data_IF_151248198138
#
_entry.id   IF_151248198138
#
_cell.length_a   1.000
_cell.length_b   1.000
_cell.length_c   1.000
_cell.angle_alpha   90.00
_cell.angle_beta   90.00
_cell.angle_gamma   90.00
#
_symmetry.space_group_name_H-M   'P 1'
#
loop_
_entity.id
_entity.type
_entity.pdbx_description
1 polymer ?
#
# COMPACT_ATOMS: atom_id res chain seq x y z
N UNK A 1 -70.19 -4.02 1.80
CA UNK A 1 -69.05 -3.65 1.23
C UNK A 1 -67.93 -3.18 1.93
N UNK A 2 -67.27 -4.45 1.39
CA UNK A 2 -65.94 -4.67 1.87
C UNK A 2 -64.58 -4.21 0.79
N UNK A 3 -63.84 -3.15 0.60
CA UNK A 3 -62.95 -2.76 0.09
C UNK A 3 -61.30 -4.04 0.33
N UNK A 4 -60.87 -4.58 -0.47
CA UNK A 4 -60.24 -5.32 -0.35
C UNK A 4 -58.63 -5.29 -0.81
N UNK A 5 -57.55 -4.01 -0.29
CA UNK A 5 -56.51 -3.77 -0.93
C UNK A 5 -55.49 -5.00 -1.11
N UNK A 6 -55.26 -5.46 -2.37
CA UNK A 6 -54.04 -6.52 -2.71
C UNK A 6 -53.00 -5.59 -2.54
N UNK A 7 -52.42 -5.77 -1.64
CA UNK A 7 -50.56 -5.06 -1.45
C UNK A 7 -50.24 -6.08 -2.69
N UNK A 8 -49.32 -5.66 -3.82
CA UNK A 8 -48.76 -6.44 -4.77
C UNK A 8 -47.14 -6.41 -3.89
N UNK A 9 -46.60 -6.77 -3.34
CA UNK A 9 -45.10 -6.74 -2.89
C UNK A 9 -44.48 -7.45 -4.10
N UNK A 10 -43.57 -5.71 -4.47
CA UNK A 10 -42.77 -6.64 -5.28
C UNK A 10 -41.47 -6.91 -4.89
N UNK A 11 -40.87 -7.93 -4.71
CA UNK A 11 -39.86 -8.35 -4.10
C UNK A 11 -39.05 -8.10 -5.20
N UNK A 12 -37.75 -6.91 -5.06
CA UNK A 12 -37.05 -6.69 -5.74
C UNK A 12 -35.81 -7.63 -5.17
N UNK A 13 -35.69 -8.61 -5.66
CA UNK A 13 -34.26 -9.73 -5.40
C UNK A 13 -33.28 -9.23 -6.30
N UNK A 14 -32.26 -8.60 -5.66
CA UNK A 14 -31.22 -8.15 -6.21
C UNK A 14 -30.89 -9.47 -7.39
N UNK A 15 -30.48 -8.88 -8.65
CA UNK A 15 -29.63 -9.92 -9.21
C UNK A 15 -28.28 -9.81 -8.57
N UNK A 16 -27.53 -11.10 -7.79
CA UNK A 16 -26.69 -11.39 -7.67
C UNK A 16 -26.17 -11.96 -9.09
N UNK A 17 -25.10 -10.82 -9.76
CA UNK A 17 -24.62 -11.20 -10.96
C UNK A 17 -23.75 -12.07 -10.55
N UNK A 18 -24.08 -13.73 -11.13
CA UNK A 18 -23.11 -14.59 -10.66
C UNK A 18 -21.86 -13.93 -10.77
N UNK A 19 -20.70 -14.03 -10.72
CA UNK A 19 -19.20 -13.32 -10.32
C UNK A 19 -19.07 -14.02 -11.93
N UNK A 20 -18.22 -13.81 -12.60
CA UNK A 20 -17.73 -15.04 -14.12
C UNK A 20 -17.12 -16.16 -13.47
N UNK A 21 -17.32 -16.55 -14.12
CA UNK A 21 -16.03 -17.89 -14.21
C UNK A 21 -14.62 -17.59 -13.28
N UNK A 22 -13.83 -18.26 -12.77
CA UNK A 22 -12.20 -17.47 -12.28
C UNK A 22 -11.70 -18.12 -13.71
N UNK A 23 -10.98 -17.22 -14.29
CA UNK A 23 -10.46 -17.56 -15.64
C UNK A 23 -9.34 -18.30 -15.23
N UNK A 24 -8.85 -19.38 -15.94
CA UNK A 24 -7.70 -20.48 -15.74
C UNK A 24 -6.92 -19.89 -16.48
N UNK A 25 -5.38 -19.35 -15.51
CA UNK A 25 -4.33 -18.89 -16.44
C UNK A 25 -3.41 -20.33 -16.74
N UNK A 26 -2.94 -20.65 -17.57
CA UNK A 26 -1.73 -21.76 -17.56
C UNK A 26 -2.53 -23.58 -16.78
N UNK A 27 -3.70 -22.90 -16.99
CA UNK A 27 -4.57 -24.59 -15.90
C UNK A 27 -4.83 -23.99 -14.39
N UNK A 28 -4.38 -23.10 -13.85
CA UNK A 28 -4.13 -22.57 -12.81
C UNK A 28 -5.45 -21.51 -12.35
N UNK A 29 -6.10 -21.83 -11.64
CA UNK A 29 -6.72 -20.69 -10.56
C UNK A 29 -5.50 -19.66 -10.58
N UNK A 30 -6.30 -18.24 -10.42
CA UNK A 30 -5.40 -17.15 -9.59
C UNK A 30 -4.96 -17.63 -7.87
N UNK A 31 -5.97 -18.47 -7.20
CA UNK A 31 -5.50 -18.45 -5.83
C UNK A 31 -5.00 -19.55 -5.72
N UNK A 32 -4.37 -20.90 -6.96
CA UNK A 32 -3.56 -22.25 -7.12
C UNK A 32 -2.35 -21.29 -7.19
N UNK A 33 -2.11 -20.31 -8.16
CA UNK A 33 -0.66 -19.81 -8.69
C UNK A 33 -0.28 -18.80 -7.29
N UNK A 34 -1.16 -17.98 -6.38
CA UNK A 34 -0.59 -17.75 -5.29
C UNK A 34 -0.20 -18.72 -4.35
N UNK A 35 -0.80 -19.55 -4.32
CA UNK A 35 -0.57 -20.79 -3.50
C UNK A 35 0.98 -21.06 -4.07
N UNK A 36 1.30 -21.71 -4.71
CA UNK A 36 2.29 -22.38 -5.53
C UNK A 36 3.50 -21.08 -5.53
N UNK A 37 3.46 -20.02 -5.78
CA UNK A 37 4.31 -18.69 -5.44
C UNK A 37 4.19 -18.81 -4.16
N UNK A 38 3.48 -18.88 -3.07
CA UNK A 38 3.82 -18.75 -1.37
C UNK A 38 4.32 -20.15 -1.50
N UNK A 39 4.36 -21.07 -1.56
CA UNK A 39 5.05 -22.30 -1.10
C UNK A 39 6.09 -22.28 -1.71
N UNK A 40 6.77 -21.95 -2.73
CA UNK A 40 8.01 -21.85 -3.12
C UNK A 40 8.84 -20.96 -3.20
N UNK A 41 8.07 -20.25 -2.41
CA UNK A 41 9.00 -18.32 -1.97
C UNK A 41 9.08 -18.73 -0.50
N UNK A 42 8.40 -19.31 -0.05
CA UNK A 42 8.55 -19.57 1.37
C UNK A 42 9.47 -20.81 1.97
N UNK A 43 9.80 -22.03 0.98
CA UNK A 43 10.86 -23.04 0.81
C UNK A 43 12.18 -22.22 0.49
N UNK A 44 12.12 -21.34 -0.12
CA UNK A 44 13.39 -20.49 -0.36
C UNK A 44 14.12 -19.62 -0.19
N UNK A 45 13.14 -18.83 0.88
CA UNK A 45 13.95 -18.14 1.73
C UNK A 45 13.70 -18.55 3.74
N UNK A 46 12.76 -19.21 3.31
CA UNK A 46 12.66 -19.48 4.84
C UNK A 46 13.21 -18.73 6.14
N UNK A 47 13.99 -19.23 7.13
CA UNK A 47 14.70 -18.65 8.29
C UNK A 47 15.18 -17.12 7.70
N UNK A 48 15.85 -17.24 6.69
CA UNK A 48 16.21 -15.96 6.38
C UNK A 48 15.99 -14.48 6.38
N UNK A 49 14.48 -14.53 6.28
CA UNK A 49 13.46 -13.10 6.71
C UNK A 49 13.66 -12.93 7.79
N UNK A 50 13.84 -13.78 9.27
CA UNK A 50 13.33 -13.93 10.48
C UNK A 50 14.44 -13.22 11.45
N UNK A 51 14.32 -12.07 11.81
CA UNK A 51 15.42 -11.59 12.49
C UNK A 51 16.36 -12.62 14.14
N UNK A 52 15.04 -13.02 14.65
CA UNK A 52 15.68 -14.18 15.65
C UNK A 52 16.65 -15.22 15.10
N UNK A 53 16.38 -15.44 13.87
CA UNK A 53 16.93 -16.50 12.92
C UNK A 53 18.45 -16.54 12.09
N UNK A 54 18.06 -15.32 12.05
CA UNK A 54 19.66 -14.57 10.57
C UNK A 54 19.83 -13.13 11.50
N UNK A 55 20.95 -13.06 11.65
CA UNK A 55 21.58 -11.55 11.90
C UNK A 55 21.58 -10.80 10.64
N UNK A 56 21.72 -11.14 9.79
CA UNK A 56 21.36 -10.57 8.38
C UNK A 56 19.87 -9.96 7.85
N UNK A 57 19.27 -10.42 8.31
CA UNK A 57 17.77 -10.23 8.44
C UNK A 57 17.44 -8.73 8.47
N UNK A 58 16.74 -7.98 7.69
CA UNK A 58 16.49 -6.42 7.71
C UNK A 58 15.05 -5.82 7.47
N UNK A 59 14.96 -4.91 8.46
CA UNK A 59 13.70 -4.44 8.34
C UNK A 59 13.37 -3.60 6.97
N UNK A 60 12.59 -4.21 6.09
CA UNK A 60 12.42 -3.86 4.95
C UNK A 60 11.06 -4.15 4.11
N UNK A 61 10.74 -2.87 3.16
CA UNK A 61 9.61 -2.95 2.63
C UNK A 61 8.95 -4.54 1.46
N UNK A 62 9.79 -4.75 0.63
CA UNK A 62 10.35 -6.26 -0.16
C UNK A 62 9.52 -7.37 0.80
N UNK A 63 10.39 -7.53 2.09
CA UNK A 63 10.34 -8.73 2.53
C UNK A 63 8.79 -8.85 3.77
N UNK A 64 8.56 -7.42 4.07
CA UNK A 64 7.23 -7.01 4.77
C UNK A 64 6.15 -7.34 3.85
N UNK A 65 5.95 -6.98 2.42
CA UNK A 65 5.04 -7.06 1.26
C UNK A 65 4.95 -8.39 1.14
N UNK A 66 6.21 -9.19 0.81
CA UNK A 66 5.69 -10.84 0.67
C UNK A 66 5.08 -11.29 2.03
N UNK A 67 5.43 -10.68 3.32
CA UNK A 67 4.82 -11.10 4.70
C UNK A 67 3.27 -10.82 4.43
N UNK A 68 2.62 -9.87 3.99
CA UNK A 68 0.92 -9.07 3.79
C UNK A 68 0.53 -10.24 2.66
N UNK A 69 1.04 -10.42 2.08
CA UNK A 69 0.41 -10.99 0.33
C UNK A 69 0.21 -12.35 1.11
N UNK A 70 1.32 -12.98 2.03
CA UNK A 70 0.73 -14.26 2.99
C UNK A 70 -0.23 -14.16 3.95
N UNK A 71 0.00 -13.56 4.26
CA UNK A 71 -1.57 -12.57 5.43
C UNK A 71 -2.94 -12.28 4.79
N UNK A 72 -2.93 -11.98 3.29
CA UNK A 72 -3.96 -11.93 2.45
C UNK A 72 -4.28 -13.43 1.92
N UNK A 73 -3.56 -14.18 1.02
CA UNK A 73 -3.90 -15.35 0.78
C UNK A 73 -4.07 -16.65 2.10
N UNK A 74 -3.74 -15.75 3.84
CA UNK A 74 -4.16 -16.78 4.51
C UNK A 74 -5.65 -16.29 4.87
N UNK A 75 -6.19 -15.41 4.86
CA UNK A 75 -7.44 -15.09 5.21
C UNK A 75 -8.27 -15.58 4.12
N UNK A 76 -7.44 -15.57 2.43
CA UNK A 76 -8.87 -16.08 1.24
C UNK A 76 -8.85 -17.39 1.38
N UNK A 77 -7.84 -18.11 1.98
CA UNK A 77 -7.52 -19.45 1.90
C UNK A 77 -8.04 -20.64 3.29
N UNK A 78 -8.39 -20.11 4.11
CA UNK A 78 -7.96 -20.23 5.81
C UNK A 78 -6.55 -21.25 6.22
N UNK A 79 -5.97 -21.09 5.79
CA UNK A 79 -4.55 -21.57 5.50
C UNK A 79 -3.42 -21.14 6.60
N UNK A 80 -3.48 -21.21 7.48
CA UNK A 80 -2.51 -20.64 8.60
C UNK A 80 -0.81 -20.76 8.88
N UNK A 81 -0.34 -21.58 7.72
CA UNK A 81 0.92 -21.85 7.44
C UNK A 81 1.20 -20.41 6.86
N UNK A 82 0.70 -20.11 5.95
CA UNK A 82 0.69 -18.68 5.33
C UNK A 82 0.63 -17.60 6.70
N UNK A 83 -0.41 -17.22 7.19
CA UNK A 83 -0.16 -16.47 8.42
C UNK A 83 0.81 -16.62 9.14
N UNK A 84 1.03 -17.78 10.23
CA UNK A 84 2.50 -17.93 11.09
C UNK A 84 3.78 -17.62 10.17
N UNK A 85 3.83 -17.68 8.82
CA UNK A 85 5.38 -17.27 7.98
C UNK A 85 5.05 -16.01 8.29
N UNK A 86 3.97 -15.01 7.50
CA UNK A 86 3.34 -13.72 6.72
C UNK A 86 3.67 -13.07 7.68
N UNK A 87 3.42 -13.17 9.16
CA UNK A 87 3.35 -12.53 10.22
C UNK A 87 4.83 -12.46 10.88
N UNK A 88 5.50 -13.33 10.74
CA UNK A 88 6.92 -13.37 11.33
C UNK A 88 7.87 -12.62 10.29
N UNK A 89 7.32 -12.03 9.65
CA UNK A 89 8.21 -11.27 8.43
C UNK A 89 8.22 -9.32 9.48
N UNK A 90 7.57 -9.66 10.08
CA UNK A 90 7.37 -8.42 10.40
C UNK A 90 7.70 -8.58 12.07
N UNK A 91 7.12 -9.64 13.26
CA UNK A 91 7.25 -9.61 14.55
C UNK A 91 8.24 -10.20 15.02
N UNK A 92 9.21 -10.56 13.95
CA UNK A 92 10.50 -11.23 14.45
C UNK A 92 11.27 -10.11 14.68
N UNK A 93 11.02 -8.76 14.15
CA UNK A 93 12.08 -7.84 15.03
C UNK A 93 11.29 -6.64 15.53
N UNK A 94 9.80 -6.98 16.47
CA UNK A 94 9.54 -6.83 17.21
C UNK A 94 9.98 -7.23 18.79
N UNK A 95 10.49 -5.97 19.36
CA UNK A 95 11.24 -6.63 20.96
C UNK A 95 9.92 -6.56 21.75
N UNK A 96 10.15 -6.95 23.08
CA UNK A 96 8.91 -7.05 23.68
C UNK A 96 8.20 -5.81 24.38
N UNK A 97 8.89 -4.59 24.60
CA UNK A 97 8.97 -3.56 25.02
C UNK A 97 8.58 -2.56 23.24
N UNK A 98 8.24 -3.24 22.06
CA UNK A 98 7.68 -2.55 21.25
C UNK A 98 8.98 -1.95 20.42
N UNK A 99 10.21 -1.93 20.62
CA UNK A 99 11.22 -1.33 19.82
C UNK A 99 11.41 -2.03 18.63
N UNK A 100 11.73 -1.54 17.34
CA UNK A 100 11.87 -2.19 16.06
C UNK A 100 13.82 -2.51 15.71
N UNK A 101 13.72 -3.43 15.56
CA UNK A 101 15.07 -3.54 15.23
C UNK A 101 15.30 -3.66 13.76
N UNK A 102 16.33 -2.95 13.63
CA UNK A 102 17.37 -2.41 12.50
C UNK A 102 16.36 -0.75 12.14
N UNK A 103 15.14 -0.35 12.72
CA UNK A 103 14.79 0.65 12.75
C UNK A 103 15.71 1.79 13.29
N UNK A 104 15.93 2.90 12.99
CA UNK A 104 16.13 4.57 13.13
C UNK A 104 15.59 5.33 12.73
N UNK A 105 14.73 6.27 13.16
CA UNK A 105 14.08 7.78 13.19
C UNK A 105 14.89 8.59 12.56
N UNK A 106 16.26 8.46 13.06
CA UNK A 106 16.88 9.80 12.27
C UNK A 106 17.50 10.04 10.49
N UNK A 107 16.88 8.45 10.01
CA UNK A 107 17.36 8.50 8.37
C UNK A 107 16.32 8.87 8.06
N UNK A 108 14.89 9.32 8.58
CA UNK A 108 13.54 9.51 8.09
C UNK A 108 13.40 8.77 6.61
N UNK A 109 13.29 7.32 6.74
CA UNK A 109 13.10 6.52 5.66
C UNK A 109 12.23 6.14 5.58
N UNK A 110 11.19 6.46 4.20
CA UNK A 110 10.02 5.93 4.16
C UNK A 110 9.31 4.62 4.17
N UNK A 111 10.72 4.08 3.53
CA UNK A 111 10.35 2.43 3.25
C UNK A 111 10.33 1.70 4.23
N UNK A 112 10.76 2.25 5.54
CA UNK A 112 10.51 1.44 6.81
C UNK A 112 8.86 1.72 7.59
N UNK A 113 8.69 2.34 7.08
CA UNK A 113 7.06 2.52 7.40
C UNK A 113 6.03 1.51 6.54
N UNK A 114 5.88 1.09 5.56
CA UNK A 114 5.45 -0.02 4.94
C UNK A 114 5.75 -1.54 5.75
N UNK A 115 6.71 -2.21 6.37
CA UNK A 115 6.57 -2.98 6.95
C UNK A 115 5.49 -3.15 8.38
N UNK A 116 5.43 -1.99 8.48
CA UNK A 116 4.25 -1.74 9.82
C UNK A 116 2.54 -2.13 9.03
N UNK A 117 2.46 -2.49 7.80
CA UNK A 117 1.51 -2.98 7.33
C UNK A 117 1.07 -4.04 7.85
N UNK A 118 2.03 -5.24 8.02
CA UNK A 118 2.02 -6.34 8.30
C UNK A 118 0.93 -6.45 9.73
N UNK A 119 1.78 -5.62 10.55
CA UNK A 119 1.30 -5.02 12.22
C UNK A 119 -0.30 -4.61 11.75
N UNK A 120 -0.63 -4.16 11.32
CA UNK A 120 -1.91 -3.23 11.34
C UNK A 120 -2.92 -4.48 11.04
N UNK A 121 -2.63 -5.02 9.63
CA UNK A 121 -3.09 -6.87 9.03
C UNK A 121 -3.69 -7.59 10.35
N UNK A 122 -2.82 -7.80 11.10
CA UNK A 122 -2.60 -8.75 12.53
C UNK A 122 -3.95 -8.27 13.65
N UNK A 123 -3.53 -6.69 13.71
CA UNK A 123 -4.32 -5.60 14.63
C UNK A 123 -5.85 -5.52 13.95
N UNK A 124 -6.01 -5.63 12.91
CA UNK A 124 -7.51 -5.82 12.62
C UNK A 124 -8.13 -7.19 12.38
N UNK A 125 -7.15 -8.51 12.47
CA UNK A 125 -7.92 -9.36 12.94
C UNK A 125 -7.39 -9.95 14.00
N UNK A 126 -7.58 -8.83 15.18
CA UNK A 126 -7.92 -9.13 16.58
C UNK A 126 -6.21 -9.73 17.79
N UNK A 127 -5.38 -9.38 16.50
CA UNK A 127 -3.96 -9.63 17.17
C UNK A 127 -3.42 -8.32 17.75
N UNK A 128 -4.06 -7.82 18.93
CA UNK A 128 -3.64 -6.56 19.48
C UNK A 128 -3.15 -6.08 20.91
N UNK A 129 -1.90 -6.79 20.70
CA UNK A 129 -0.73 -6.72 21.97
C UNK A 129 -0.19 -5.55 21.74
N UNK A 130 0.37 -4.76 23.13
CA UNK A 130 1.04 -3.65 22.81
C UNK A 130 2.50 -3.52 22.58
N UNK A 131 3.35 -4.87 22.33
CA UNK A 131 4.49 -4.24 21.57
C UNK A 131 4.28 -3.69 20.23
N UNK A 132 3.41 -4.77 19.75
CA UNK A 132 2.69 -4.24 17.86
C UNK A 132 2.11 -2.79 18.09
N UNK A 133 1.42 -2.20 19.42
CA UNK A 133 0.79 -0.81 19.50
C UNK A 133 1.77 0.19 19.66
N UNK A 134 3.01 -0.22 20.33
CA UNK A 134 4.11 0.77 20.36
C UNK A 134 4.87 0.92 19.36
N UNK A 135 5.43 -0.22 18.24
CA UNK A 135 5.74 -0.25 17.48
C UNK A 135 5.12 0.81 16.19
N UNK A 136 4.22 0.23 16.10
CA UNK A 136 2.93 1.26 14.82
C UNK A 136 3.19 2.11 15.45
N UNK A 137 2.88 2.79 16.89
CA UNK A 137 3.28 4.25 17.22
C UNK A 137 4.42 4.95 16.75
N UNK A 138 5.22 4.33 16.86
CA UNK A 138 6.71 4.84 16.35
C UNK A 138 7.03 5.28 14.79
N UNK A 139 6.15 3.97 14.23
CA UNK A 139 6.45 4.81 12.70
C UNK A 139 5.08 5.43 12.58
N UNK A 140 4.48 5.64 12.89
CA UNK A 140 3.47 7.02 13.05
C UNK A 140 4.12 8.12 13.32
N UNK A 141 4.53 8.20 14.58
CA UNK A 141 5.29 9.27 15.13
C UNK A 141 6.87 9.76 13.85
N UNK A 142 7.12 9.21 13.33
CA UNK A 142 8.14 9.50 12.31
C UNK A 142 7.15 10.54 11.03
N UNK A 143 6.23 9.96 10.84
CA UNK A 143 5.66 11.24 10.18
C UNK A 143 5.34 12.56 10.82
N UNK A 144 5.14 12.63 12.09
CA UNK A 144 5.20 14.00 12.80
C UNK A 144 5.94 14.81 12.15
N UNK A 145 7.25 14.52 12.00
CA UNK A 145 8.89 15.32 11.83
C UNK A 145 9.12 15.10 10.59
N UNK A 146 8.87 14.18 9.82
CA UNK A 146 9.70 13.73 8.46
C UNK A 146 9.86 14.96 7.83
N UNK A 147 10.62 14.84 6.92
CA UNK A 147 11.19 16.22 6.23
C UNK A 147 10.13 16.40 5.55
N UNK A 148 9.56 17.69 4.34
CA UNK A 148 8.79 17.95 3.77
C UNK A 148 9.30 18.75 2.37
N UNK A 149 8.93 18.87 1.92
CA UNK A 149 8.63 19.61 0.25
C UNK A 149 8.10 21.02 0.45
N UNK A 150 8.37 21.87 0.18
CA UNK A 150 7.56 23.36 0.62
C UNK A 150 6.43 23.62 0.41
N UNK A 151 5.58 22.42 -0.32
CA UNK A 151 4.41 22.28 -0.42
C UNK A 151 3.52 21.13 0.46
N UNK A 152 4.33 20.82 1.70
CA UNK A 152 4.17 19.49 2.54
C UNK A 152 4.18 18.06 1.93
N UNK A 153 5.09 17.92 1.10
CA UNK A 153 5.15 16.50 0.71
C UNK A 153 6.15 15.49 0.82
N UNK A 154 5.94 14.39 1.18
CA UNK A 154 7.34 13.70 2.16
C UNK A 154 8.49 13.52 1.15
N UNK A 155 9.49 14.11 1.49
CA UNK A 155 10.58 13.29 1.10
C UNK A 155 10.44 11.48 1.45
N UNK A 156 11.15 11.33 0.03
CA UNK A 156 11.16 9.70 0.23
C UNK A 156 12.39 9.24 1.13
N UNK A 157 13.47 10.08 1.51
CA UNK A 157 14.29 9.99 2.46
C UNK A 157 14.74 11.14 3.16
N UNK A 158 15.59 10.75 4.13
CA UNK A 158 16.21 12.14 4.60
C UNK A 158 17.78 12.41 3.91
N UNK A 159 18.26 11.53 3.07
CA UNK A 159 19.01 11.20 2.12
C UNK A 159 19.08 11.95 0.71
N UNK A 160 17.59 11.95 0.28
CA UNK A 160 16.86 12.27 -0.76
C UNK A 160 16.59 13.83 -0.42
N UNK A 161 17.12 14.78 -0.34
CA UNK A 161 16.02 15.93 0.27
C UNK A 161 15.67 16.75 -1.07
N UNK A 162 14.54 17.09 -0.55
CA UNK A 162 13.06 17.35 -1.84
C UNK A 162 12.80 16.78 -2.68
N UNK A 163 12.80 15.53 -2.46
CA UNK A 163 12.34 14.60 -3.45
C UNK A 163 11.27 13.93 -3.24
N UNK A 164 10.28 13.71 -3.57
CA UNK A 164 8.82 12.91 -3.70
C UNK A 164 9.02 11.84 -4.72
N UNK A 165 8.30 10.16 -4.74
CA UNK A 165 9.24 9.35 -5.12
C UNK A 165 7.91 8.78 -5.40
N UNK A 166 7.34 8.23 -6.32
CA UNK A 166 5.61 7.29 -6.42
C UNK A 166 5.71 6.03 -5.19
N UNK A 167 7.00 5.57 -5.36
CA UNK A 167 7.27 4.36 -4.22
C UNK A 167 6.87 4.80 -2.84
N UNK A 168 6.67 6.36 -2.45
CA UNK A 168 6.93 6.52 -1.13
C UNK A 168 5.23 6.80 -0.69
N UNK A 169 4.85 6.75 -1.83
CA UNK A 169 3.16 6.73 -1.41
C UNK A 169 2.81 5.66 -1.38
N UNK A 170 2.89 4.37 -1.50
CA UNK A 170 2.64 3.28 -1.46
C UNK A 170 3.13 2.51 -0.13
N UNK A 171 4.58 3.20 0.66
CA UNK A 171 5.13 3.18 1.74
C UNK A 171 4.26 3.29 3.02
N UNK A 172 3.83 5.05 2.76
CA UNK A 172 3.33 5.20 3.94
C UNK A 172 1.69 5.43 3.43
N UNK A 173 0.96 5.88 2.13
CA UNK A 173 -0.30 6.01 2.66
C UNK A 173 -1.41 5.26 2.91
N UNK A 174 -1.51 4.25 2.28
CA UNK A 174 -1.86 2.83 3.07
C UNK A 174 -2.15 2.78 4.54
N UNK A 175 -0.89 2.49 5.01
CA UNK A 175 -0.24 2.53 6.22
C UNK A 175 -0.89 3.97 7.62
N UNK A 176 -0.87 5.15 6.84
CA UNK A 176 -1.30 6.23 7.66
C UNK A 176 -2.73 6.08 7.65
N UNK A 177 -3.49 6.02 6.35
CA UNK A 177 -4.68 5.67 6.40
C UNK A 177 -5.56 4.42 7.00
N UNK A 178 -4.71 3.48 6.86
CA UNK A 178 -5.36 2.46 8.14
C UNK A 178 -5.45 2.42 9.35
N UNK A 179 -4.11 3.12 9.86
CA UNK A 179 -3.87 3.55 11.15
C UNK A 179 -4.64 4.86 11.77
N UNK A 180 -5.24 5.92 10.69
CA UNK A 180 -6.45 7.03 11.11
C UNK A 180 -7.36 6.47 11.64
N UNK A 181 -7.76 5.24 11.05
CA UNK A 181 -8.59 4.30 11.01
C UNK A 181 -8.77 3.52 12.39
N UNK A 182 -8.19 2.74 12.21
CA UNK A 182 -7.83 1.46 13.83
C UNK A 182 -7.51 2.55 15.05
N UNK A 183 -7.28 3.79 14.96
CA UNK A 183 -6.21 4.24 16.22
C UNK A 183 -7.09 6.16 16.49
N UNK A 184 -8.49 6.07 15.23
CA UNK A 184 -8.75 7.04 15.49
C UNK A 184 -8.07 8.77 15.21
N UNK A 185 -7.23 8.55 14.65
CA UNK A 185 -6.48 9.46 14.17
C UNK A 185 -7.29 10.16 13.08
N UNK A 186 -8.42 10.93 12.58
CA UNK A 186 -8.63 11.29 11.40
C UNK A 186 -7.93 12.69 10.44
N UNK A 187 -7.18 13.47 11.19
CA UNK A 187 -6.72 14.07 10.23
C UNK A 187 -5.37 13.73 9.43
N UNK A 188 -5.08 11.96 9.70
CA UNK A 188 -4.43 11.63 8.73
C UNK A 188 -5.11 11.09 6.94
N UNK A 189 -6.16 11.16 7.50
CA UNK A 189 -6.77 11.41 5.88
C UNK A 189 -6.80 12.62 5.33
N UNK A 190 -6.71 13.36 5.56
CA UNK A 190 -6.13 14.78 4.89
C UNK A 190 -4.86 14.43 4.70
N UNK A 191 -4.08 14.24 4.86
CA UNK A 191 -2.43 14.32 5.01
C UNK A 191 -2.74 13.45 3.69
N UNK A 192 -3.29 11.93 4.01
CA UNK A 192 -2.71 11.24 2.51
C UNK A 192 -3.35 11.54 1.27
N UNK A 193 -4.37 11.90 1.50
CA UNK A 193 -5.24 13.02 0.32
C UNK A 193 -3.89 13.79 -0.48
N UNK A 194 -3.60 14.64 0.41
CA UNK A 194 -2.59 15.65 0.32
C UNK A 194 -1.69 14.79 -0.75
N UNK A 195 -0.90 13.88 0.28
CA UNK A 195 0.79 13.04 -1.01
C UNK A 195 0.34 12.42 -2.19
N UNK A 196 -0.64 11.98 -2.14
CA UNK A 196 -1.30 11.94 -3.02
C UNK A 196 -1.62 12.76 -4.41
N UNK A 197 -2.15 13.84 -4.32
CA UNK A 197 -2.45 14.76 -5.01
C UNK A 197 -1.67 15.98 -5.49
N UNK A 198 -0.34 15.79 -4.10
CA UNK A 198 0.58 16.55 -4.85
C UNK A 198 1.28 15.36 -6.02
N UNK A 199 1.68 14.54 -6.24
CA UNK A 199 2.54 13.57 -6.71
C UNK A 199 1.77 13.62 -8.06
N UNK A 200 0.28 13.62 -8.26
CA UNK A 200 -0.13 13.79 -9.58
C UNK A 200 -0.09 14.94 -9.85
N UNK A 201 -0.33 16.18 -9.45
CA UNK A 201 -0.14 17.28 -9.46
C UNK A 201 1.78 17.45 -10.53
N UNK A 202 2.86 17.16 -9.95
CA UNK A 202 3.90 17.46 -10.61
C UNK A 202 4.39 16.02 -11.00
N UNK A 203 4.05 14.69 -11.07
CA UNK A 203 4.65 14.07 -11.98
C UNK A 203 3.59 13.35 -13.09
N UNK A 204 2.63 13.84 -13.25
CA UNK A 204 2.06 13.53 -14.57
C UNK A 204 1.92 13.98 -15.54
N UNK A 205 2.38 13.32 -16.90
CA UNK A 205 2.52 13.74 -17.90
C UNK A 205 0.70 13.53 -18.83
N UNK A 206 0.29 14.32 -19.02
CA UNK A 206 -0.73 14.70 -20.01
C UNK A 206 -0.52 13.72 -21.34
N UNK A 207 0.36 14.02 -21.73
CA UNK A 207 0.73 13.60 -23.53
C UNK A 207 1.03 12.00 -23.45
N UNK A 208 1.48 11.08 -22.37
CA UNK A 208 1.21 10.02 -21.76
C UNK A 208 0.55 9.19 -21.55
N UNK A 209 0.12 10.36 -20.77
CA UNK A 209 -1.38 9.17 -19.72
C UNK A 209 -0.21 8.64 -18.15
N UNK A 210 1.06 8.71 -18.12
CA UNK A 210 1.46 8.34 -17.50
C UNK A 210 2.26 9.18 -16.07
N UNK A 211 3.28 8.56 -15.02
CA UNK A 211 3.75 9.50 -13.96
C UNK A 211 5.35 9.31 -14.16
N UNK A 212 5.46 10.02 -14.27
CA UNK A 212 7.21 10.15 -13.91
C UNK A 212 7.73 9.49 -12.53
N UNK A 213 8.87 8.80 -12.39
CA UNK A 213 9.16 8.18 -10.86
C UNK A 213 9.47 8.65 -9.77
N UNK A 214 9.71 10.28 -10.09
CA UNK A 214 10.70 11.19 -9.09
C UNK A 214 10.05 12.73 -9.26
N UNK A 215 10.12 13.37 -8.72
CA UNK A 215 10.14 14.77 -8.39
C UNK A 215 11.24 14.93 -7.63
N UNK A 216 12.11 16.04 -7.61
CA UNK A 216 12.96 16.99 -7.09
C UNK A 216 12.41 18.16 -7.33
N UNK A 217 11.68 19.21 -6.25
CA UNK A 217 11.65 20.43 -6.19
C UNK A 217 12.37 21.27 -6.23
N UNK A 218 14.11 20.92 -5.91
CA UNK A 218 14.87 21.68 -5.85
C UNK A 218 15.43 21.85 -7.01
N UNK A 219 15.74 20.40 -7.82
CA UNK A 219 15.71 20.06 -8.89
C UNK A 219 17.29 20.03 -9.35
N UNK A 220 17.99 19.73 -8.08
CA UNK A 220 19.69 19.59 -7.66
C UNK A 220 20.17 18.13 -8.27
N UNK A 221 19.29 17.10 -7.65
CA UNK A 221 19.87 15.97 -8.67
C UNK A 221 19.99 16.08 -10.32
N UNK A 222 21.01 15.22 -10.71
CA UNK A 222 21.14 15.32 -12.09
C UNK A 222 20.52 14.43 -12.73
N UNK A 223 19.48 13.40 -12.53
CA UNK A 223 18.45 13.25 -13.14
C UNK A 223 17.08 13.95 -13.39
N UNK A 224 17.29 15.06 -12.58
CA UNK A 224 16.02 15.93 -12.40
C UNK A 224 15.98 16.96 -13.68
N UNK A 225 15.33 16.96 -14.20
CA UNK A 225 14.80 18.30 -15.28
C UNK A 225 15.20 19.42 -15.13
N UNK A 226 15.23 20.66 -15.72
CA UNK A 226 16.51 21.53 -15.03
C UNK A 226 14.82 22.65 -15.03
N UNK A 227 14.02 22.34 -15.77
CA UNK A 227 12.80 23.03 -15.56
C UNK A 227 11.73 22.50 -14.90
N UNK A 228 11.38 21.37 -14.56
CA UNK A 228 10.10 20.71 -13.80
C UNK A 228 10.62 20.07 -12.72
N UNK A 229 12.33 19.64 -12.59
CA UNK A 229 12.58 18.96 -11.74
C UNK A 229 12.15 17.51 -11.79
N UNK A 230 11.48 16.69 -12.70
CA UNK A 230 11.16 15.41 -13.05
C UNK A 230 12.14 14.34 -13.39
N UNK A 231 12.28 13.16 -12.98
CA UNK A 231 12.80 12.33 -13.62
C UNK A 231 12.31 11.94 -14.96
N UNK A 232 13.47 10.77 -15.71
CA UNK A 232 13.27 10.88 -17.27
C UNK A 232 11.70 10.42 -17.64
N UNK A 233 11.73 9.21 -16.99
CA UNK A 233 11.07 7.21 -17.41
C UNK A 233 10.23 7.51 -16.60
N UNK A 234 9.18 6.67 -17.10
CA UNK A 234 8.11 6.30 -16.74
C UNK A 234 8.19 4.08 -16.19
N UNK A 235 8.74 4.61 -14.83
CA UNK A 235 9.00 3.50 -14.46
C UNK A 235 8.06 2.43 -14.04
N UNK A 236 7.54 1.22 -14.43
CA UNK A 236 6.76 0.42 -14.52
C UNK A 236 6.23 -0.09 -12.91
N UNK A 237 6.92 -0.31 -11.92
CA UNK A 237 6.81 -0.50 -10.47
C UNK A 237 6.57 0.43 -10.13
N UNK A 238 7.03 1.89 -10.27
CA UNK A 238 7.01 2.85 -9.85
C UNK A 238 5.29 3.26 -9.47
N UNK A 239 5.02 3.03 -10.95
CA UNK A 239 3.55 3.42 -11.33
C UNK A 239 2.88 2.13 -11.01
N UNK A 240 3.30 1.11 -10.71
CA UNK A 240 2.26 0.08 -9.76
C UNK A 240 2.28 0.46 -8.43
N UNK A 241 3.25 1.18 -7.70
CA UNK A 241 3.07 1.58 -6.33
C UNK A 241 2.32 2.23 -6.47
N UNK A 242 2.18 3.15 -7.02
CA UNK A 242 1.65 4.75 -7.03
C UNK A 242 -0.55 3.86 -7.28
N UNK A 243 -0.39 2.87 -7.95
CA UNK A 243 -1.27 2.14 -8.30
C UNK A 243 -2.42 1.55 -7.24
N UNK A 244 -1.53 0.83 -6.62
CA UNK A 244 -1.61 -0.18 -5.30
C UNK A 244 -1.74 1.18 -3.89
N UNK A 245 -0.95 1.88 -4.09
CA UNK A 245 -1.54 3.21 -2.95
C UNK A 245 -2.31 3.54 -2.97
N UNK A 246 -3.11 4.04 -3.96
CA UNK A 246 -4.70 4.65 -4.41
C UNK A 246 -6.17 3.60 -4.01
N UNK A 247 -5.98 2.34 -4.34
CA UNK A 247 -6.25 1.23 -4.27
C UNK A 247 -6.81 1.46 -2.60
N UNK A 248 -5.53 1.17 -1.83
CA UNK A 248 -5.41 0.50 -0.47
C UNK A 248 -6.13 1.41 0.08
N UNK A 249 -5.22 2.74 -0.48
CA UNK A 249 -6.00 3.99 0.36
C UNK A 249 -7.53 3.76 0.79
N UNK A 250 -7.95 4.05 -0.48
CA UNK A 250 -9.54 4.09 -0.61
C UNK A 250 -10.07 2.64 0.31
N UNK A 251 -9.80 1.67 0.47
CA UNK A 251 -10.00 0.99 1.54
C UNK A 251 -10.34 1.49 2.96
N UNK A 252 -9.88 1.95 3.16
CA UNK A 252 -9.42 2.85 4.73
C UNK A 252 -9.83 4.16 4.99
N UNK A 253 -10.17 4.83 3.51
CA UNK A 253 -10.84 6.46 3.49
C UNK A 253 -12.43 6.31 3.99
N UNK A 254 -12.82 7.05 4.94
CA UNK A 254 -14.07 7.20 4.98
C UNK A 254 -14.63 7.22 3.81
N UNK A 255 -16.04 6.64 3.32
CA UNK A 255 -16.38 6.68 2.61
C UNK A 255 -17.29 8.30 2.09
N UNK A 256 -17.09 8.95 2.93
CA UNK A 256 -18.47 10.48 2.38
C UNK A 256 -16.68 11.08 2.78
N UNK A 257 -15.20 10.95 2.85
CA UNK A 257 -14.46 11.75 2.81
C UNK A 257 -14.20 12.43 1.71
N UNK A 258 -14.47 13.89 1.52
CA UNK A 258 -14.61 14.74 0.51
C UNK A 258 -12.74 14.63 -0.62
N UNK A 259 -11.97 14.14 0.00
CA UNK A 259 -10.90 13.42 -0.88
C UNK A 259 -11.40 12.57 -1.81
N UNK A 260 -12.29 11.77 -1.42
CA UNK A 260 -12.54 9.87 -2.35
C UNK A 260 -12.71 10.24 -3.47
N UNK A 261 -13.36 11.16 -4.08
CA UNK A 261 -13.50 12.07 -5.33
C UNK A 261 -12.57 11.94 -6.25
N UNK A 262 -11.90 12.67 -5.35
CA UNK A 262 -10.14 12.84 -6.54
C UNK A 262 -9.19 11.68 -6.58
N UNK A 263 -8.98 11.12 -5.16
CA UNK A 263 -8.12 9.64 -5.25
C UNK A 263 -8.98 9.16 -6.60
N UNK A 264 -9.98 8.73 -7.00
CA UNK A 264 -11.04 8.22 -7.37
C UNK A 264 -10.63 8.51 -9.21
N UNK A 265 -10.46 9.58 -8.96
CA UNK A 265 -10.22 10.38 -10.04
C UNK A 265 -8.84 10.10 -10.93
N UNK A 266 -8.23 10.17 -9.87
CA UNK A 266 -6.76 9.86 -9.86
C UNK A 266 -6.30 8.29 -10.18
N UNK A 267 -6.85 7.53 -9.47
CA UNK A 267 -7.07 6.03 -9.59
C UNK A 267 -7.71 5.82 -11.23
N UNK A 268 -8.71 6.35 -11.91
CA UNK A 268 -8.57 6.01 -13.21
C UNK A 268 -7.93 6.45 -14.06
N UNK A 269 -7.29 7.87 -13.78
CA UNK A 269 -6.00 8.17 -14.69
C UNK A 269 -4.85 7.39 -15.04
N UNK A 270 -4.60 6.80 -13.70
CA UNK A 270 -3.61 5.72 -13.43
C UNK A 270 -3.77 4.39 -14.46
N UNK A 271 -5.30 4.46 -13.83
CA UNK A 271 -5.67 3.19 -14.80
C UNK A 271 -5.94 2.83 -15.88
N UNK A 272 -6.02 4.21 -16.41
CA UNK A 272 -6.02 4.28 -18.47
C UNK A 272 -4.99 4.52 -18.79
N UNK A 273 -3.68 5.54 -18.17
CA UNK A 273 -3.01 5.55 -18.71
C UNK A 273 -1.96 3.75 -19.00
N UNK A 274 -1.87 3.19 -17.79
CA UNK A 274 -1.29 1.44 -17.54
C UNK A 274 -1.80 1.31 -19.06
N UNK A 275 -3.36 1.28 -19.22
CA UNK A 275 -4.05 0.42 -20.13
C UNK A 275 -3.45 0.74 -21.85
N UNK A 276 -3.45 2.07 -21.83
CA UNK A 276 -2.73 2.61 -23.00
C UNK A 276 -1.54 1.78 -23.46
N UNK A 277 -0.81 1.81 -22.50
CA UNK A 277 0.69 1.20 -22.31
C UNK A 277 1.23 -0.47 -22.37
N UNK A 278 -0.24 -1.44 -22.51
CA UNK A 278 0.13 -2.67 -22.07
C UNK A 278 0.46 -3.34 -23.60
N UNK A 279 0.86 -4.56 -23.30
CA UNK A 279 1.57 -4.89 -24.66
C UNK A 279 0.41 -5.30 -24.99
N UNK A 280 0.32 -5.39 -26.33
CA UNK A 280 -0.88 -5.74 -26.95
C UNK A 280 -0.75 -7.50 -27.30
N UNK A 281 0.54 -8.11 -27.34
CA UNK A 281 0.07 -9.62 -27.92
C UNK A 281 0.57 -10.54 -26.08
N UNK A 282 0.77 -10.03 -25.12
CA UNK A 282 1.39 -10.50 -24.29
C UNK A 282 0.32 -10.00 -22.81
N UNK A 283 -0.35 -8.90 -22.85
CA UNK A 283 -0.94 -8.29 -22.07
C UNK A 283 -0.23 -7.13 -20.69
#
# INVERSE_FOLDING_TARGET
MKTLFLLFAVSCLPLLASAPPLETVRGHTPLEWSRKLADSEMERLGDSLFHDKNEKARWTYDRTLFGLALLKLADATGETKYADFGARTAESFIGKDGSIADYKLKDYNIDLVAPGKVLLFRWEKGKRDDAARTALATLRRQMDTHPRTSEGGFWHKKKYPHQMWLDGLFMASPFLAQYGRDFDEPALFDEVVKQIVLMDKHAYDPRTGLHFHGWDEKRQQDWADKQTGLSENFWGRAIGWYAMALVDTLEFLPPDHPGVPKVRAILRKVADGIVRWQDPETG
#
